data_IF_265084392767
#
_entry.id   IF_265084392767
#
_cell.length_a   1.000
_cell.length_b   1.000
_cell.length_c   1.000
_cell.angle_alpha   90.00
_cell.angle_beta   90.00
_cell.angle_gamma   90.00
#
_symmetry.space_group_name_H-M   'P 1'
#
loop_
_entity.id
_entity.type
_entity.pdbx_description
1 polymer ?
#
# COMPACT_ATOMS: atom_id res chain seq x y z
N UNK A 1 1.46 20.73 -8.60
CA UNK A 1 1.03 20.23 -9.01
C UNK A 1 0.71 18.42 -8.99
N UNK A 2 0.26 17.72 -8.41
CA UNK A 2 0.10 15.94 -8.19
C UNK A 2 0.85 16.03 -9.08
N UNK A 3 1.57 15.34 -9.63
CA UNK A 3 1.58 14.13 -11.24
C UNK A 3 0.67 13.36 -11.35
N UNK A 4 -0.01 12.91 -12.33
CA UNK A 4 -1.13 12.13 -12.27
C UNK A 4 -0.68 10.18 -11.30
N UNK A 5 0.78 10.15 -11.63
CA UNK A 5 0.77 8.84 -10.85
C UNK A 5 0.68 9.31 -9.52
N UNK A 6 0.97 10.52 -8.52
CA UNK A 6 1.18 10.71 -7.08
C UNK A 6 -0.47 10.35 -6.43
N UNK A 7 -1.59 11.24 -7.85
CA UNK A 7 -3.07 10.52 -7.50
C UNK A 7 -3.13 9.48 -7.45
N UNK A 8 -2.74 8.09 -8.45
CA UNK A 8 -3.42 7.18 -9.19
C UNK A 8 -2.99 6.24 -7.82
N UNK A 9 -1.44 6.48 -7.04
CA UNK A 9 -0.88 5.56 -6.25
C UNK A 9 -2.00 6.36 -4.27
N UNK A 10 -2.28 7.71 -4.42
CA UNK A 10 -3.24 7.96 -3.35
C UNK A 10 -4.49 7.34 -3.54
N UNK A 11 -5.14 6.97 -4.74
CA UNK A 11 -6.61 6.77 -4.74
C UNK A 11 -6.16 4.82 -4.29
N UNK A 12 -4.87 4.05 -4.76
CA UNK A 12 -4.46 3.07 -5.01
C UNK A 12 -5.05 2.42 -3.27
N UNK A 13 -4.33 3.64 -2.41
CA UNK A 13 -3.59 3.08 -0.83
C UNK A 13 -5.25 3.60 -0.18
N UNK A 14 -6.11 4.55 -0.53
CA UNK A 14 -7.56 4.74 -0.32
C UNK A 14 -7.92 3.85 -0.35
N UNK A 15 -8.33 3.01 -1.58
CA UNK A 15 -9.11 1.64 -1.88
C UNK A 15 -8.79 0.80 -1.18
N UNK A 16 -7.40 0.34 -0.82
CA UNK A 16 -7.32 -0.84 0.45
C UNK A 16 -7.77 -0.61 1.80
N UNK A 17 -7.57 0.90 2.19
CA UNK A 17 -7.91 1.40 3.38
C UNK A 17 -9.41 1.01 3.37
N UNK A 18 -10.37 1.48 2.57
CA UNK A 18 -11.77 1.37 2.16
C UNK A 18 -12.22 0.13 2.47
N UNK A 19 -11.71 -0.91 1.43
CA UNK A 19 -11.80 -2.74 1.50
C UNK A 19 -11.82 -3.08 2.84
N UNK A 20 -10.23 -3.12 3.60
CA UNK A 20 -10.12 -3.80 4.77
C UNK A 20 -10.84 -3.36 5.57
N UNK A 21 -11.51 -1.52 6.07
CA UNK A 21 -12.37 -1.13 7.04
C UNK A 21 -13.75 -1.73 6.76
N UNK A 22 -14.15 -1.93 5.25
CA UNK A 22 -15.21 -2.91 5.42
C UNK A 22 -15.29 -4.09 5.87
N UNK A 23 -14.80 -4.67 5.83
CA UNK A 23 -14.33 -6.31 6.41
C UNK A 23 -13.76 -5.66 7.90
N UNK A 24 -13.69 -5.20 8.71
CA UNK A 24 -13.61 -4.81 9.95
C UNK A 24 -11.56 -5.26 10.11
N UNK A 25 -11.41 -5.44 9.19
CA UNK A 25 -10.23 -5.94 9.46
C UNK A 25 -8.96 -4.43 9.22
N UNK A 26 -7.90 -4.49 9.80
CA UNK A 26 -6.96 -3.81 9.93
C UNK A 26 -5.84 -4.22 9.13
N UNK A 27 -4.93 -3.11 8.30
CA UNK A 27 -3.48 -3.55 7.83
C UNK A 27 -2.49 -3.39 8.90
N UNK A 28 -1.87 -4.49 8.59
CA UNK A 28 -0.35 -4.57 9.80
C UNK A 28 0.34 -3.15 10.02
N UNK A 29 0.92 -2.65 10.75
CA UNK A 29 1.79 -1.61 10.80
C UNK A 29 2.74 -1.59 9.98
N UNK A 30 3.38 -2.61 9.83
CA UNK A 30 4.68 -2.94 8.43
C UNK A 30 3.58 -2.83 7.24
N UNK A 31 2.69 -3.19 6.68
CA UNK A 31 1.92 -2.74 5.59
C UNK A 31 1.40 -1.51 5.32
N UNK A 32 1.07 -0.91 6.25
CA UNK A 32 0.65 0.60 6.51
C UNK A 32 1.96 1.35 5.84
N UNK A 33 3.27 1.37 6.52
CA UNK A 33 4.35 1.61 6.57
C UNK A 33 4.88 1.41 4.99
N UNK A 34 4.79 0.45 4.31
CA UNK A 34 5.28 0.37 3.22
C UNK A 34 3.63 0.68 1.90
N UNK A 35 2.83 0.95 2.43
CA UNK A 35 2.23 1.39 1.79
C UNK A 35 1.78 3.31 1.51
N UNK A 36 2.30 3.72 2.91
CA UNK A 36 2.86 5.46 2.83
C UNK A 36 4.21 5.20 1.83
N UNK A 37 5.58 4.60 1.75
CA UNK A 37 6.31 4.68 0.77
C UNK A 37 5.54 4.47 -0.28
N UNK A 38 4.78 3.53 -0.75
CA UNK A 38 4.17 3.60 -1.95
C UNK A 38 3.61 4.98 -2.60
N UNK A 39 2.81 5.48 -1.66
CA UNK A 39 1.68 6.96 -1.88
C UNK A 39 2.89 7.98 -1.89
N UNK A 40 4.00 7.75 -1.37
CA UNK A 40 5.31 8.55 -1.34
C UNK A 40 6.03 8.91 -2.79
N UNK A 41 5.75 7.70 -3.43
CA UNK A 41 6.59 7.19 -4.99
C UNK A 41 8.02 6.55 -4.20
N UNK A 42 8.08 6.81 -3.24
CA UNK A 42 9.78 5.51 -2.85
C UNK A 42 9.69 4.05 -3.53
N UNK A 43 8.72 3.53 -3.14
CA UNK A 43 8.70 2.32 -3.72
C UNK A 43 7.64 2.18 -5.03
N UNK A 44 8.13 1.11 -5.71
CA UNK A 44 6.91 0.46 -6.48
C UNK A 44 6.23 -0.33 -5.92
N UNK A 45 4.74 -0.55 -6.82
CA UNK A 45 4.10 -1.76 -6.23
C UNK A 45 4.60 -2.87 -6.20
N UNK A 46 5.44 -3.37 -6.79
CA UNK A 46 5.93 -4.47 -7.03
C UNK A 46 6.80 -4.66 -5.83
N UNK A 47 7.48 -3.89 -5.49
CA UNK A 47 8.59 -3.61 -4.56
C UNK A 47 7.68 -3.74 -3.12
N UNK A 48 6.51 -2.91 -2.38
CA UNK A 48 5.01 -3.26 -1.54
C UNK A 48 4.94 -4.40 -1.84
N UNK A 49 4.52 -5.29 -2.69
CA UNK A 49 4.57 -6.57 -2.81
C UNK A 49 5.75 -7.34 -2.27
N UNK A 50 6.42 -7.76 -2.95
CA UNK A 50 7.91 -8.14 -2.27
C UNK A 50 8.41 -8.49 -0.86
N UNK A 51 7.91 -6.86 -0.27
CA UNK A 51 8.46 -6.74 1.08
C UNK A 51 7.15 -7.23 1.82
N UNK A 52 5.90 -7.08 1.74
CA UNK A 52 4.90 -7.91 2.27
C UNK A 52 5.07 -9.45 2.42
N UNK A 53 5.24 -9.63 1.03
CA UNK A 53 5.45 -11.49 1.03
C UNK A 53 6.82 -12.11 1.75
N UNK A 54 7.96 -11.33 1.58
CA UNK A 54 8.85 -11.33 2.46
C UNK A 54 8.91 -11.44 4.26
N UNK A 55 7.42 -10.69 4.60
CA UNK A 55 7.82 -10.26 5.49
C UNK A 55 6.67 -11.30 6.19
N UNK A 56 5.85 -11.63 5.73
CA UNK A 56 4.68 -13.16 5.92
C UNK A 56 5.17 -14.07 5.43
N UNK A 57 6.29 -14.75 4.58
CA UNK A 57 6.64 -16.32 4.52
C UNK A 57 5.62 -16.77 2.80
N UNK A 58 4.64 -15.78 2.77
CA UNK A 58 4.01 -16.34 1.79
C UNK A 58 4.54 -16.18 -0.04
N UNK A 59 4.48 -17.57 0.05
CA UNK A 59 5.05 -17.44 -1.67
C UNK A 59 4.39 -16.98 -2.91
#
# INVERSE_FOLDING_TARGET
>A
MLTREAATRSANVAHVEATNNLEGARTSAFVSSKMAEYRDGKISSAQLLAATKARYGCK
#
